data_IF_635866703372
#
_entry.id   IF_635866703372
#
_cell.length_a   1.000
_cell.length_b   1.000
_cell.length_c   1.000
_cell.angle_alpha   90.00
_cell.angle_beta   90.00
_cell.angle_gamma   90.00
#
_symmetry.space_group_name_H-M   'P 1'
#
loop_
_entity.id
_entity.type
_entity.pdbx_description
1 polymer ?
#
# COMPACT_ATOMS: atom_id res chain seq x y z
N UNK A 1 4.57 3.41 -20.44
CA UNK A 1 3.83 4.53 -20.80
C UNK A 1 3.33 5.41 -22.36
N UNK A 2 4.61 5.25 -23.32
CA UNK A 2 4.00 5.68 -25.00
C UNK A 2 2.35 5.38 -25.16
N UNK A 3 2.60 3.54 -24.70
CA UNK A 3 1.01 3.46 -25.64
C UNK A 3 -0.03 3.51 -24.11
N UNK A 4 0.28 4.10 -23.24
CA UNK A 4 -1.13 5.02 -22.50
C UNK A 4 -1.44 6.26 -22.69
N UNK A 5 -0.23 6.79 -22.94
CA UNK A 5 -0.47 8.08 -23.87
C UNK A 5 -0.93 8.03 -25.07
N UNK A 6 -0.51 7.35 -25.95
CA UNK A 6 -1.26 7.04 -26.81
C UNK A 6 -2.80 6.90 -27.14
N UNK A 7 -3.35 5.80 -26.32
CA UNK A 7 -4.34 5.31 -26.13
C UNK A 7 -5.56 6.37 -25.21
N UNK A 8 -5.17 7.38 -24.57
CA UNK A 8 -6.01 8.38 -24.40
C UNK A 8 -5.82 10.22 -24.79
N UNK A 9 -4.90 10.33 -25.79
CA UNK A 9 -4.85 11.06 -26.51
C UNK A 9 -5.24 10.79 -28.10
N UNK A 10 -5.11 9.59 -28.39
CA UNK A 10 -5.16 9.32 -29.71
C UNK A 10 -4.30 9.72 -31.12
N UNK A 11 -2.92 10.26 -30.51
CA UNK A 11 -1.37 10.96 -30.97
C UNK A 11 -0.53 10.28 -30.85
N UNK A 12 0.62 10.27 -31.98
CA UNK A 12 1.70 8.97 -31.46
C UNK A 12 2.69 9.88 -30.98
N UNK A 13 3.52 9.18 -30.44
CA UNK A 13 4.41 9.02 -29.62
C UNK A 13 5.24 11.12 -29.47
N UNK A 14 5.49 10.96 -30.73
CA UNK A 14 6.46 12.02 -31.47
C UNK A 14 5.35 13.71 -30.74
N UNK A 15 4.19 13.13 -30.92
CA UNK A 15 3.41 14.04 -30.83
C UNK A 15 2.49 14.73 -29.45
N UNK A 16 2.26 13.12 -28.72
CA UNK A 16 1.98 13.62 -27.15
C UNK A 16 3.42 13.86 -26.51
N UNK A 17 4.53 13.53 -26.73
CA UNK A 17 6.00 14.28 -25.94
C UNK A 17 6.38 12.65 -24.94
N UNK A 18 5.67 11.78 -24.88
CA UNK A 18 6.02 10.32 -24.31
C UNK A 18 6.47 9.38 -25.44
N UNK A 19 7.69 9.37 -25.20
CA UNK A 19 8.50 8.06 -25.91
C UNK A 19 9.12 7.35 -25.61
N UNK A 20 9.39 7.43 -23.57
CA UNK A 20 9.74 6.21 -23.67
C UNK A 20 9.59 6.29 -21.74
N UNK A 21 10.16 5.17 -20.94
CA UNK A 21 9.74 4.97 -19.55
C UNK A 21 10.62 6.47 -18.95
N UNK A 22 11.64 6.86 -19.41
CA UNK A 22 12.02 8.02 -19.37
C UNK A 22 12.34 9.34 -20.18
N UNK A 23 12.24 10.30 -19.04
CA UNK A 23 11.67 11.92 -19.83
C UNK A 23 13.14 12.45 -20.13
N UNK A 24 13.47 12.57 -21.01
CA UNK A 24 14.88 13.41 -20.60
C UNK A 24 14.19 15.33 -21.13
N UNK A 25 15.16 16.00 -20.32
CA UNK A 25 15.02 17.24 -20.34
C UNK A 25 15.62 17.87 -20.96
N UNK A 26 15.35 18.84 -21.94
CA UNK A 26 15.86 19.94 -23.17
C UNK A 26 16.97 20.33 -22.35
N UNK A 27 17.91 20.45 -23.14
CA UNK A 27 19.89 21.40 -22.15
C UNK A 27 19.97 20.43 -21.03
N UNK A 28 19.43 19.69 -20.67
CA UNK A 28 20.23 18.54 -19.81
C UNK A 28 21.09 17.08 -20.42
N UNK A 29 22.16 16.32 -19.85
CA UNK A 29 22.65 15.66 -20.38
C UNK A 29 21.69 14.68 -20.69
N UNK A 30 22.52 13.57 -21.24
CA UNK A 30 21.82 12.39 -22.02
C UNK A 30 21.65 11.74 -20.81
N UNK A 31 22.49 11.66 -19.62
CA UNK A 31 22.41 10.71 -18.78
C UNK A 31 21.28 10.18 -17.96
N UNK A 32 20.95 9.25 -18.07
CA UNK A 32 20.46 8.11 -17.28
C UNK A 32 19.81 9.08 -15.66
N UNK A 33 20.91 9.41 -14.96
CA UNK A 33 20.91 10.27 -13.70
C UNK A 33 19.62 11.85 -14.09
N UNK A 34 20.20 12.39 -14.91
CA UNK A 34 19.59 13.34 -15.48
C UNK A 34 17.90 13.28 -15.92
N UNK A 35 17.49 12.07 -16.16
CA UNK A 35 16.05 11.83 -16.95
C UNK A 35 15.20 11.85 -15.56
N UNK A 36 14.12 12.15 -15.84
CA UNK A 36 12.75 11.83 -14.80
C UNK A 36 11.78 10.63 -15.34
N UNK A 37 11.15 10.12 -14.51
CA UNK A 37 10.17 8.55 -15.05
C UNK A 37 8.85 9.57 -16.10
N UNK A 38 8.66 9.26 -17.16
CA UNK A 38 7.78 9.62 -17.63
C UNK A 38 6.38 8.79 -17.28
N UNK A 39 5.82 9.25 -15.98
CA UNK A 39 4.43 8.47 -15.88
C UNK A 39 3.15 10.04 -15.29
N UNK A 40 3.93 11.38 -14.95
CA UNK A 40 2.95 11.91 -15.18
C UNK A 40 2.11 12.66 -15.86
N UNK A 41 1.11 13.15 -16.09
CA UNK A 41 -0.08 13.77 -17.07
C UNK A 41 0.47 15.35 -17.83
N UNK A 42 1.51 15.82 -16.77
CA UNK A 42 2.31 17.18 -16.66
C UNK A 42 3.12 17.30 -18.18
N UNK A 43 3.82 15.87 -18.42
CA UNK A 43 4.75 15.95 -19.37
C UNK A 43 4.38 15.41 -20.71
N UNK A 44 2.60 15.14 -20.65
CA UNK A 44 1.46 14.95 -22.06
C UNK A 44 1.17 16.01 -22.40
N UNK A 45 1.75 16.17 -23.96
CA UNK A 45 1.53 17.64 -24.11
C UNK A 45 0.52 17.29 -25.58
N UNK A 46 -0.21 16.38 -25.94
CA UNK A 46 -1.73 16.38 -26.47
C UNK A 46 -2.75 16.21 -25.03
N UNK A 47 -3.86 16.75 -26.05
CA UNK A 47 -4.92 16.63 -25.32
C UNK A 47 -5.63 15.33 -25.35
N UNK A 48 -5.89 15.23 -24.01
CA UNK A 48 -6.47 13.97 -23.65
C UNK A 48 -8.13 14.05 -23.54
N UNK A 49 -8.20 12.80 -23.67
CA UNK A 49 -9.96 12.40 -24.04
C UNK A 49 -11.22 13.05 -22.79
N UNK A 50 -10.11 12.93 -21.64
CA UNK A 50 -11.17 13.97 -20.65
C UNK A 50 -11.12 15.09 -20.38
N UNK A 51 -10.06 15.64 -21.19
CA UNK A 51 -9.26 16.81 -21.51
C UNK A 51 -10.54 17.61 -22.33
N UNK A 52 -10.40 16.78 -23.58
CA UNK A 52 -11.69 17.48 -24.55
C UNK A 52 -13.13 17.29 -23.90
N UNK A 53 -13.35 16.21 -23.32
CA UNK A 53 -14.54 15.79 -22.88
C UNK A 53 -15.03 17.28 -21.58
N UNK A 54 -13.72 17.55 -20.54
CA UNK A 54 -13.92 18.71 -19.97
C UNK A 54 -14.31 20.23 -20.10
N UNK A 55 -13.46 20.06 -21.32
CA UNK A 55 -13.91 21.40 -22.15
C UNK A 55 -14.89 21.57 -22.87
N UNK A 56 -15.53 20.88 -23.46
CA UNK A 56 -17.02 20.53 -23.98
C UNK A 56 -18.03 20.75 -22.62
N UNK A 57 -17.69 21.06 -21.18
CA UNK A 57 -18.38 21.01 -20.25
C UNK A 57 -19.00 19.23 -19.50
N UNK A 58 -18.51 18.44 -20.41
CA UNK A 58 -19.16 17.14 -19.59
C UNK A 58 -17.93 16.66 -18.37
N UNK A 59 -19.14 15.46 -17.68
CA UNK A 59 -18.35 15.12 -16.66
C UNK A 59 -17.81 14.01 -17.04
N UNK A 60 -16.45 13.58 -16.24
CA UNK A 60 -15.77 12.64 -16.89
C UNK A 60 -15.55 12.11 -15.23
N UNK A 61 -15.61 10.53 -14.75
CA UNK A 61 -14.95 10.05 -14.00
C UNK A 61 -13.60 9.27 -14.62
N UNK A 62 -12.64 9.07 -14.27
CA UNK A 62 -11.10 8.55 -14.75
C UNK A 62 -10.48 8.15 -13.18
N UNK A 63 -10.29 6.46 -13.52
CA UNK A 63 -10.12 5.73 -12.58
C UNK A 63 -8.91 4.58 -12.94
N UNK A 64 -7.39 4.88 -12.40
CA UNK A 64 -7.10 3.83 -12.71
C UNK A 64 -6.14 4.24 -13.68
N UNK A 65 -6.06 4.95 -13.95
CA UNK A 65 -5.49 5.20 -15.67
C UNK A 65 -4.27 5.84 -15.63
N UNK A 66 -3.00 5.04 -16.05
CA UNK A 66 -1.57 5.45 -16.19
C UNK A 66 -1.38 7.09 -16.81
N UNK A 67 -0.84 7.95 -16.00
CA UNK A 67 -0.15 9.13 -16.91
C UNK A 67 -1.52 9.93 -16.55
N UNK A 68 -2.82 10.10 -16.01
CA UNK A 68 -3.70 10.74 -15.45
C UNK A 68 -3.39 11.97 -14.85
N UNK A 69 -2.48 11.56 -13.94
CA UNK A 69 -2.32 12.17 -12.25
C UNK A 69 -1.30 13.48 -12.86
N UNK A 70 -0.91 14.79 -12.32
CA UNK A 70 -2.20 15.23 -11.64
C UNK A 70 -2.95 15.25 -12.46
N UNK A 71 -4.28 15.62 -12.22
CA UNK A 71 -5.54 15.59 -12.88
C UNK A 71 -5.78 17.64 -13.15
N UNK A 72 -6.17 17.82 -14.54
CA UNK A 72 -6.16 18.91 -15.14
C UNK A 72 -7.41 19.24 -15.33
N UNK A 73 -8.54 18.28 -15.23
CA UNK A 73 -9.89 18.76 -15.10
C UNK A 73 -10.13 19.34 -14.26
N UNK A 74 -11.55 20.24 -14.32
CA UNK A 74 -12.37 20.72 -13.69
C UNK A 74 -13.74 20.48 -13.14
N UNK A 75 -13.97 19.46 -13.97
CA UNK A 75 -15.49 19.24 -14.38
C UNK A 75 -15.29 17.82 -14.35
N UNK A 76 -15.18 16.61 -13.07
CA UNK A 76 -15.01 15.31 -12.69
C UNK A 76 -14.12 14.79 -11.98
N UNK A 77 -14.23 13.70 -11.54
CA UNK A 77 -13.50 13.28 -10.84
C UNK A 77 -12.29 12.16 -11.76
N UNK A 78 -10.87 12.59 -10.62
CA UNK A 78 -9.92 11.45 -11.33
C UNK A 78 -9.19 10.97 -9.78
N UNK A 79 -9.35 9.48 -10.28
CA UNK A 79 -8.85 8.86 -8.88
C UNK A 79 -7.96 7.83 -9.62
N UNK A 80 -6.54 8.38 -9.21
CA UNK A 80 -5.19 7.90 -9.73
C UNK A 80 -5.30 6.35 -8.69
N UNK A 81 -4.52 5.60 -10.16
CA UNK A 81 -5.33 4.27 -9.40
C UNK A 81 -3.51 3.87 -9.40
N UNK A 82 -2.80 3.89 -10.75
CA UNK A 82 -1.80 2.91 -10.59
C UNK A 82 -0.36 3.98 -10.88
N UNK A 83 0.39 4.31 -9.68
CA UNK A 83 1.55 4.71 -9.76
C UNK A 83 2.63 3.63 -9.67
N UNK A 84 3.59 3.96 -9.69
CA UNK A 84 4.86 3.04 -9.73
C UNK A 84 4.92 2.21 -8.53
N UNK A 85 5.05 0.95 -8.56
CA UNK A 85 5.29 -0.05 -7.61
C UNK A 85 6.33 0.73 -6.57
N UNK A 86 6.18 0.68 -5.19
CA UNK A 86 7.09 0.51 -4.28
C UNK A 86 9.08 0.39 -4.66
N UNK A 87 9.37 -0.59 -5.53
CA UNK A 87 10.59 -0.74 -5.91
C UNK A 87 10.63 -0.25 -6.99
N UNK A 88 9.79 0.83 -8.18
CA UNK A 88 10.29 1.85 -8.71
C UNK A 88 10.13 3.14 -8.12
N UNK A 89 9.62 2.90 -7.03
CA UNK A 89 9.94 4.64 -6.76
C UNK A 89 10.96 4.82 -6.05
N UNK A 90 12.02 4.29 -5.86
CA UNK A 90 13.36 4.13 -5.31
C UNK A 90 14.51 5.97 -6.15
N UNK A 91 13.38 5.60 -7.57
CA UNK A 91 13.84 6.62 -8.19
C UNK A 91 13.13 8.25 -7.70
N UNK A 92 13.73 9.94 -7.23
CA UNK A 92 13.08 10.39 -7.12
C UNK A 92 11.99 11.48 -7.97
N UNK A 93 10.85 10.57 -7.74
CA UNK A 93 10.02 11.38 -9.28
C UNK A 93 10.07 12.84 -9.05
N UNK A 94 10.49 13.43 -9.45
CA UNK A 94 10.87 15.27 -9.70
C UNK A 94 8.94 15.75 -9.77
N UNK A 95 8.69 16.19 -8.65
CA UNK A 95 7.23 16.90 -8.66
C UNK A 95 5.88 16.35 -8.68
N UNK A 96 5.95 15.04 -8.49
CA UNK A 96 4.63 14.08 -8.53
C UNK A 96 4.13 13.04 -7.73
N UNK A 97 5.07 13.38 -6.25
CA UNK A 97 4.50 12.43 -5.18
C UNK A 97 3.14 11.63 -5.22
N UNK A 98 3.11 10.75 -6.16
CA UNK A 98 2.16 9.88 -5.77
C UNK A 98 1.70 9.07 -4.29
N UNK A 99 0.79 10.00 -3.79
CA UNK A 99 0.47 9.97 -1.91
C UNK A 99 -0.56 8.93 -2.10
N UNK A 100 -0.85 7.59 -2.79
CA UNK A 100 -1.18 6.60 -2.75
C UNK A 100 -1.17 5.79 -1.41
N UNK A 101 -0.48 6.18 -1.36
CA UNK A 101 -0.09 4.72 0.07
C UNK A 101 0.62 5.37 1.44
N UNK A 102 0.59 5.48 2.33
CA UNK A 102 1.51 5.62 3.70
C UNK A 102 2.79 5.09 3.58
N UNK A 103 2.68 3.63 3.47
CA UNK A 103 3.91 2.87 3.62
C UNK A 103 3.51 1.20 3.00
N UNK A 104 4.55 0.96 2.42
CA UNK A 104 4.86 -0.33 1.64
C UNK A 104 4.43 -1.33 2.57
N UNK A 105 4.41 -2.56 2.05
CA UNK A 105 4.40 -3.90 2.52
C UNK A 105 5.30 -4.44 3.46
N UNK A 106 4.89 -5.11 4.32
CA UNK A 106 5.98 -5.33 5.61
C UNK A 106 5.64 -7.10 5.71
N UNK A 107 6.52 -7.76 6.60
CA UNK A 107 6.50 -9.02 6.97
C UNK A 107 6.68 -8.77 8.88
N UNK A 108 5.88 -9.44 9.89
CA UNK A 108 6.75 -9.53 11.00
C UNK A 108 6.80 -11.01 11.20
N UNK A 109 8.08 -11.68 11.50
CA UNK A 109 8.40 -13.00 11.33
C UNK A 109 9.30 -13.27 12.62
N UNK A 110 9.56 -14.85 12.69
CA UNK A 110 10.55 -15.13 13.92
C UNK A 110 11.92 -15.38 12.84
N UNK A 111 12.11 -15.22 11.67
CA UNK A 111 12.79 -15.21 10.41
C UNK A 111 13.56 -13.57 9.76
N UNK A 112 14.62 -13.42 9.65
CA UNK A 112 15.12 -12.27 9.04
C UNK A 112 14.33 -12.03 7.23
N UNK A 113 14.20 -10.98 7.39
CA UNK A 113 13.71 -10.35 6.15
C UNK A 113 13.55 -9.07 5.60
N UNK A 114 14.41 -8.67 4.52
CA UNK A 114 15.04 -6.90 4.32
C UNK A 114 13.77 -5.97 4.47
N UNK A 115 12.42 -6.19 4.24
CA UNK A 115 11.77 -5.31 4.31
C UNK A 115 10.27 -5.84 4.84
N UNK A 116 11.26 -6.32 6.58
CA UNK A 116 10.04 -6.86 7.95
C UNK A 116 10.64 -6.74 9.11
N UNK A 117 9.93 -7.07 10.05
CA UNK A 117 10.10 -6.97 11.20
C UNK A 117 10.76 -8.15 12.11
N UNK A 118 11.93 -8.54 12.29
CA UNK A 118 11.94 -10.16 12.91
C UNK A 118 11.65 -9.65 14.65
N UNK A 119 11.37 -10.78 15.48
CA UNK A 119 10.99 -10.39 16.50
C UNK A 119 10.69 -12.24 17.17
N UNK A 120 10.96 -12.67 18.38
CA UNK A 120 10.39 -13.91 19.49
C UNK A 120 9.66 -14.11 19.97
N UNK A 121 9.00 -14.93 19.98
CA UNK A 121 8.04 -14.91 21.28
C UNK A 121 7.96 -15.67 22.66
N UNK A 122 7.63 -14.66 23.06
CA UNK A 122 7.74 -14.72 24.84
C UNK A 122 6.40 -14.81 25.57
N UNK A 123 7.00 -15.39 26.72
CA UNK A 123 5.19 -15.39 27.69
C UNK A 123 4.65 -14.14 27.67
N UNK A 124 3.14 -13.98 27.53
CA UNK A 124 2.24 -12.87 27.28
C UNK A 124 2.30 -11.83 28.81
N UNK A 125 2.59 -11.33 29.09
CA UNK A 125 2.71 -10.47 30.53
C UNK A 125 1.96 -9.37 30.69
N UNK A 126 1.35 -8.66 31.47
CA UNK A 126 0.62 -7.86 31.32
C UNK A 126 -0.52 -7.07 30.66
N UNK A 127 -1.26 -8.23 30.08
CA UNK A 127 -2.42 -8.22 29.19
C UNK A 127 -3.48 -7.83 30.05
N UNK A 128 -4.53 -7.05 29.32
CA UNK A 128 -6.23 -7.00 29.42
C UNK A 128 -6.88 -7.75 28.68
N UNK A 129 -7.58 -8.36 29.67
CA UNK A 129 -8.62 -9.10 28.01
C UNK A 129 -8.58 -10.14 27.49
N UNK A 130 -7.52 -11.11 27.89
CA UNK A 130 -6.83 -12.28 27.16
C UNK A 130 -8.06 -12.92 27.21
N UNK A 131 -8.03 -14.03 25.70
CA UNK A 131 -9.11 -14.76 25.61
C UNK A 131 -8.39 -15.79 26.28
N UNK A 132 -9.63 -16.74 26.98
CA UNK A 132 -9.59 -17.84 27.31
C UNK A 132 -8.61 -19.01 27.30
N UNK A 133 -7.36 -18.74 27.37
CA UNK A 133 -6.29 -20.03 26.57
C UNK A 133 -5.32 -20.20 27.90
N UNK A 134 -4.51 -21.39 27.77
CA UNK A 134 -3.11 -21.74 28.46
C UNK A 134 -1.98 -20.97 28.41
N UNK A 135 -1.38 -20.61 28.46
CA UNK A 135 0.27 -20.15 28.04
C UNK A 135 0.42 -19.23 26.83
N UNK A 136 -0.47 -18.22 27.09
CA UNK A 136 -0.15 -17.19 25.26
C UNK A 136 1.37 -16.44 25.25
N UNK A 137 1.17 -16.61 24.32
CA UNK A 137 2.87 -15.90 24.06
C UNK A 137 2.35 -14.55 23.45
N UNK A 138 3.52 -13.68 23.65
CA UNK A 138 3.44 -12.08 22.92
C UNK A 138 4.99 -11.79 22.42
N UNK A 139 4.71 -11.58 21.15
CA UNK A 139 5.80 -10.67 20.32
C UNK A 139 6.05 -9.38 20.67
N UNK A 140 6.83 -8.48 20.79
CA UNK A 140 6.80 -6.85 20.89
C UNK A 140 7.28 -6.44 19.64
N UNK A 141 6.51 -5.62 19.06
CA UNK A 141 6.71 -5.41 17.37
C UNK A 141 7.60 -4.08 17.41
N UNK A 142 8.33 -3.39 17.34
CA UNK A 142 8.85 -2.05 16.60
C UNK A 142 8.55 -1.87 14.93
N UNK A 143 7.68 -1.73 14.69
CA UNK A 143 7.09 -1.23 13.41
C UNK A 143 7.64 0.03 13.05
N UNK A 144 8.57 -0.11 12.32
CA UNK A 144 9.27 1.23 10.75
C UNK A 144 9.01 0.64 9.36
N UNK A 145 7.81 2.21 9.20
CA UNK A 145 7.10 2.08 8.24
C UNK A 145 7.98 2.87 7.51
N UNK A 146 8.35 1.82 5.95
CA UNK A 146 9.51 1.94 5.00
C UNK A 146 9.00 2.44 3.73
N UNK A 147 9.49 2.93 3.12
CA UNK A 147 8.79 3.43 2.18
C UNK A 147 8.21 4.49 1.43
N UNK A 148 7.76 5.49 2.54
CA UNK A 148 6.82 6.27 2.60
C UNK A 148 6.86 7.16 1.77
N UNK A 149 5.87 7.75 1.02
CA UNK A 149 5.75 9.42 0.50
C UNK A 149 6.11 10.15 1.68
N UNK A 150 5.57 10.23 2.70
CA UNK A 150 5.97 11.25 3.90
C UNK A 150 6.33 10.11 4.80
N UNK A 151 7.30 10.57 5.70
CA UNK A 151 8.25 10.02 6.58
C UNK A 151 6.94 9.48 7.62
N UNK A 152 6.35 8.55 8.13
CA UNK A 152 5.72 7.70 9.34
C UNK A 152 6.30 7.65 10.67
N UNK A 153 5.64 7.92 11.53
CA UNK A 153 5.99 7.83 12.88
C UNK A 153 6.11 6.46 12.90
N UNK A 154 7.05 5.57 13.40
CA UNK A 154 6.89 4.37 14.12
C UNK A 154 6.06 3.95 15.12
N UNK A 155 5.43 2.62 15.46
CA UNK A 155 4.81 2.24 16.38
C UNK A 155 5.32 0.89 17.09
N UNK A 156 4.89 1.11 18.17
CA UNK A 156 5.04 -0.66 19.01
C UNK A 156 3.59 -1.09 18.48
N UNK A 157 3.47 -2.48 18.28
CA UNK A 157 2.47 -3.22 18.24
C UNK A 157 3.07 -5.13 18.78
N UNK A 158 1.98 -5.70 19.27
CA UNK A 158 1.89 -6.55 19.66
C UNK A 158 1.29 -7.59 19.41
N UNK A 159 1.55 -8.96 18.86
CA UNK A 159 1.67 -10.14 18.30
C UNK A 159 1.39 -10.96 19.77
N UNK A 160 -0.06 -11.42 19.62
CA UNK A 160 -0.79 -12.40 20.68
C UNK A 160 -1.04 -13.68 20.12
N UNK A 161 -0.47 -14.88 20.36
CA UNK A 161 -0.68 -16.50 19.83
C UNK A 161 -1.01 -17.26 21.19
N UNK A 162 -1.60 -18.15 20.29
CA UNK A 162 -2.43 -18.88 21.79
C UNK A 162 -2.87 -19.58 21.29
N UNK A 163 -2.99 -21.26 22.02
CA UNK A 163 -3.83 -21.89 21.40
C UNK A 163 -5.39 -22.04 22.17
N UNK A 164 -5.97 -22.48 20.88
CA UNK A 164 -7.70 -22.28 21.13
C UNK A 164 -8.18 -24.23 21.22
N UNK A 165 -7.50 -25.28 20.88
CA UNK A 165 -7.80 -26.14 21.33
C UNK A 165 -6.58 -26.85 22.15
N UNK A 166 -6.44 -28.28 21.99
CA UNK A 166 -5.43 -29.08 22.20
C UNK A 166 -4.32 -29.75 21.22
N UNK A 167 -4.02 -28.95 20.06
CA UNK A 167 -3.14 -29.06 18.84
C UNK A 167 -2.08 -28.06 18.67
N UNK A 168 -1.81 -27.31 19.98
CA UNK A 168 -0.62 -26.17 19.49
C UNK A 168 -1.13 -24.80 19.36
N UNK A 169 -0.28 -23.81 18.86
CA UNK A 169 -0.47 -22.63 18.93
C UNK A 169 -1.41 -22.20 17.32
N UNK A 170 -2.76 -21.80 17.25
CA UNK A 170 -3.35 -21.71 15.75
C UNK A 170 -4.04 -20.91 15.84
N UNK A 171 -4.24 -19.93 17.30
CA UNK A 171 -4.34 -18.36 16.80
C UNK A 171 -2.93 -17.15 16.68
N UNK A 172 -3.50 -16.31 15.91
CA UNK A 172 -2.60 -15.10 16.26
C UNK A 172 -3.35 -13.61 16.37
N UNK A 173 -3.78 -12.42 16.88
CA UNK A 173 -3.97 -11.40 17.23
C UNK A 173 -2.88 -10.53 16.75
N UNK A 174 -2.88 -9.32 16.25
CA UNK A 174 -2.72 -8.24 16.09
C UNK A 174 -2.82 -7.50 16.64
N UNK A 175 -2.34 -6.56 17.48
CA UNK A 175 -2.85 -5.34 18.56
C UNK A 175 -1.83 -3.88 18.46
N UNK A 176 -2.46 -3.16 19.10
CA UNK A 176 -2.22 -1.45 18.97
C UNK A 176 -1.29 -1.29 20.58
N UNK A 177 -1.85 -1.87 21.53
CA UNK A 177 -1.27 -2.61 22.66
C UNK A 177 -1.69 -3.56 23.39
N UNK A 178 -1.22 -4.11 24.69
CA UNK A 178 -1.23 -4.89 25.33
C UNK A 178 -2.97 -5.07 26.29
N UNK A 179 -3.66 -4.83 24.97
CA UNK A 179 -5.46 -5.46 25.44
C UNK A 179 -5.88 -5.92 24.30
N UNK A 180 -6.08 -7.25 24.49
CA UNK A 180 -6.93 -8.37 23.50
C UNK A 180 -8.18 -7.60 22.88
N UNK A 181 -9.25 -6.91 23.93
CA UNK A 181 -10.52 -5.86 23.10
C UNK A 181 -10.42 -5.32 22.10
N UNK A 182 -8.93 -4.14 21.95
CA UNK A 182 -8.29 -3.79 20.96
C UNK A 182 -7.83 -4.26 19.69
N UNK A 183 -7.54 -5.57 19.48
CA UNK A 183 -7.19 -6.38 18.58
C UNK A 183 -7.99 -5.95 17.07
N UNK A 184 -6.94 -6.02 16.34
CA UNK A 184 -7.09 -5.45 15.20
C UNK A 184 -7.66 -6.22 14.15
N UNK A 185 -7.59 -7.29 14.53
CA UNK A 185 -7.79 -8.71 14.19
C UNK A 185 -7.18 -9.67 15.08
N UNK A 186 -7.93 -11.25 14.64
CA UNK A 186 -7.66 -12.70 15.32
C UNK A 186 -7.89 -12.99 13.82
N UNK A 187 -6.89 -14.45 13.63
CA UNK A 187 -6.73 -15.03 12.42
C UNK A 187 -5.99 -16.26 12.34
N UNK A 188 -5.97 -17.47 11.77
CA UNK A 188 -5.46 -18.69 11.90
C UNK A 188 -4.61 -18.55 10.42
N UNK A 189 -3.75 -19.38 10.59
CA UNK A 189 -2.75 -19.96 9.86
C UNK A 189 -3.58 -20.15 8.11
N UNK A 190 -3.35 -19.40 6.85
CA UNK A 190 -3.80 -19.32 5.93
C UNK A 190 -5.07 -18.16 5.89
N UNK A 191 -5.34 -17.62 6.50
CA UNK A 191 -6.41 -16.35 7.00
C UNK A 191 -5.86 -15.36 6.86
N UNK A 192 -6.54 -14.55 6.36
CA UNK A 192 -6.61 -12.79 6.02
C UNK A 192 -7.52 -12.26 7.05
N UNK A 193 -6.60 -11.06 7.74
CA UNK A 193 -7.48 -9.98 8.20
C UNK A 193 -8.75 -9.60 7.28
N UNK A 194 -9.72 -8.96 7.98
CA UNK A 194 -10.61 -7.89 6.89
C UNK A 194 -9.67 -6.71 7.29
N UNK A 195 -10.19 -5.95 6.21
CA UNK A 195 -9.49 -4.41 6.22
C UNK A 195 -9.81 -3.22 7.95
N UNK A 196 -8.02 -3.37 7.57
CA UNK A 196 -7.72 -2.60 9.20
C UNK A 196 -7.45 -1.12 8.79
N UNK A 197 -8.47 -0.66 9.44
CA UNK A 197 -8.11 1.31 9.36
C UNK A 197 -7.18 1.29 10.93
N UNK A 198 -5.87 2.38 11.19
CA UNK A 198 -5.46 2.55 11.56
C UNK A 198 -4.49 3.86 11.18
N UNK A 199 -4.81 4.88 12.33
CA UNK A 199 -4.56 5.71 12.40
C UNK A 199 -2.77 5.93 12.63
N UNK A 200 -2.29 6.60 11.80
CA UNK A 200 -0.54 7.39 11.51
C UNK A 200 -0.17 8.68 11.76
N UNK A 201 0.79 8.46 12.44
CA UNK A 201 1.31 10.20 12.25
C UNK A 201 2.29 10.75 11.54
N UNK A 202 1.90 11.52 10.43
CA UNK A 202 3.29 12.04 9.69
C UNK A 202 4.28 12.81 10.43
N UNK A 203 5.70 12.55 10.62
CA UNK A 203 6.91 13.20 11.27
C UNK A 203 6.93 14.46 10.98
N UNK A 204 6.74 15.26 9.56
CA UNK A 204 6.96 16.28 9.16
C UNK A 204 6.07 17.28 9.96
N UNK A 205 4.75 16.92 10.17
CA UNK A 205 3.95 18.08 10.88
C UNK A 205 2.76 17.52 12.01
N UNK A 206 3.46 16.45 12.44
CA UNK A 206 2.42 15.31 13.30
C UNK A 206 0.80 15.51 13.11
N UNK A 207 0.37 15.52 12.19
CA UNK A 207 -0.86 15.14 11.44
C UNK A 207 -0.93 14.20 11.36
N UNK A 208 -2.37 13.37 11.43
CA UNK A 208 -2.59 12.12 11.52
C UNK A 208 -3.58 11.56 9.90
N UNK A 209 -3.14 10.66 9.75
CA UNK A 209 -3.21 10.12 8.64
C UNK A 209 -4.05 8.86 8.82
N UNK A 210 -5.25 8.61 7.97
CA UNK A 210 -5.84 6.83 8.45
C UNK A 210 -4.82 6.39 7.36
N UNK A 211 -4.64 5.20 8.12
CA UNK A 211 -4.16 3.78 6.75
C UNK A 211 -5.25 3.07 6.60
N UNK A 212 -5.28 1.91 6.12
CA UNK A 212 -6.06 0.66 5.38
C UNK A 212 -5.09 -0.29 5.24
N UNK A 213 -4.91 -1.40 5.98
CA UNK A 213 -4.32 -2.60 5.56
C UNK A 213 -4.72 -3.59 5.81
N UNK A 214 -3.82 -4.91 5.08
CA UNK A 214 -4.74 -6.00 5.51
C UNK A 214 -3.62 -7.19 5.93
N UNK A 215 -3.63 -8.13 7.05
CA UNK A 215 -2.71 -8.95 6.85
C UNK A 215 -2.77 -10.47 7.00
N UNK A 216 -2.03 -11.12 6.47
CA UNK A 216 -2.39 -12.76 5.83
C UNK A 216 -1.32 -13.45 6.79
N UNK A 217 -1.44 -14.66 8.13
CA UNK A 217 -0.46 -15.12 8.57
C UNK A 217 -0.40 -16.56 7.66
N UNK A 218 0.91 -16.49 7.33
CA UNK A 218 1.98 -17.40 6.16
C UNK A 218 1.59 -18.63 6.77
N UNK A 219 2.62 -18.72 8.33
CA UNK A 219 3.63 -19.64 9.37
C UNK A 219 2.91 -19.46 10.28
N UNK A 220 2.90 -20.43 10.99
CA UNK A 220 2.46 -20.43 12.47
C UNK A 220 3.00 -21.94 12.70
N UNK A 221 3.81 -22.60 13.15
CA UNK A 221 4.05 -23.88 14.00
C UNK A 221 3.66 -23.87 15.09
N UNK A 222 3.32 -25.27 15.75
CA UNK A 222 2.39 -25.88 16.76
C UNK A 222 3.26 -25.11 18.61
N UNK A 223 4.57 -24.95 18.15
CA UNK A 223 5.65 -24.37 18.95
C UNK A 223 5.56 -23.02 19.01
N UNK A 224 5.18 -21.92 18.19
CA UNK A 224 5.75 -20.81 17.73
C UNK A 224 6.59 -20.24 17.52
N UNK A 225 7.78 -21.37 17.04
CA UNK A 225 9.33 -21.10 16.76
C UNK A 225 9.39 -20.45 15.68
N UNK A 226 8.16 -21.05 14.64
CA UNK A 226 8.02 -20.85 13.01
C UNK A 226 7.06 -19.58 12.84
N UNK A 227 6.98 -18.23 12.62
CA UNK A 227 6.06 -17.52 12.56
C UNK A 227 6.16 -16.58 11.08
N UNK A 228 5.34 -16.21 10.54
CA UNK A 228 5.51 -15.03 9.48
C UNK A 228 3.91 -14.55 9.26
N UNK A 229 3.72 -12.93 9.61
CA UNK A 229 2.71 -12.38 9.50
C UNK A 229 2.80 -11.51 7.83
N UNK A 230 2.39 -11.47 7.17
CA UNK A 230 2.52 -10.94 6.23
C UNK A 230 1.57 -9.65 6.11
N UNK A 231 1.69 -8.20 5.58
CA UNK A 231 1.49 -6.64 6.35
C UNK A 231 1.31 -6.43 4.84
N UNK A 232 -0.01 -6.36 4.14
CA UNK A 232 -0.02 -5.67 3.01
C UNK A 232 0.39 -4.00 2.75
N UNK A 233 0.55 -3.20 1.64
CA UNK A 233 0.87 -1.90 1.66
C UNK A 233 -0.35 -1.45 2.73
N UNK A 234 0.02 -0.33 3.15
CA UNK A 234 -0.55 0.75 3.64
C UNK A 234 -1.10 1.82 3.19
N UNK A 235 -2.35 1.90 2.56
CA UNK A 235 -3.57 2.73 1.45
C UNK A 235 -3.63 3.64 2.50
N UNK A 236 -3.64 5.17 2.11
CA UNK A 236 -4.04 6.05 2.24
C UNK A 236 -5.03 6.99 1.84
N UNK A 237 -5.64 8.20 1.87
CA UNK A 237 -6.62 8.99 1.39
C UNK A 237 -6.12 9.57 1.11
N UNK A 238 -5.22 10.31 0.72
CA UNK A 238 -4.21 11.62 0.53
C UNK A 238 -3.84 11.76 -0.92
N UNK A 239 -3.81 12.77 -1.77
CA UNK A 239 -3.34 13.09 -2.97
C UNK A 239 -3.60 12.28 -4.32
N UNK A 240 -4.61 11.45 -4.13
CA UNK A 240 -4.38 10.49 -5.45
C UNK A 240 -5.82 11.14 -5.72
N UNK A 241 -6.92 11.83 -5.52
CA UNK A 241 -8.42 12.22 -5.90
C UNK A 241 -8.98 13.72 -6.21
N UNK A 242 -8.80 13.65 -6.98
CA UNK A 242 -9.09 15.43 -7.46
C UNK A 242 -10.70 15.15 -7.87
N UNK A 243 -11.59 16.12 -7.60
CA UNK A 243 -11.17 17.31 -6.53
C UNK A 243 -11.24 16.34 -5.39
N UNK A 244 -10.86 16.54 -4.12
CA UNK A 244 -10.00 15.89 -3.24
C UNK A 244 -11.47 15.90 -2.24
N UNK A 245 -12.27 16.08 -2.13
CA UNK A 245 -13.44 16.46 -1.52
C UNK A 245 -14.77 15.04 -1.76
N UNK A 246 -13.85 14.97 -3.71
CA UNK A 246 -14.37 13.63 -3.63
C UNK A 246 -14.09 12.23 -3.03
N UNK A 247 -13.21 12.34 -2.01
CA UNK A 247 -13.08 11.19 -1.40
C UNK A 247 -14.13 11.01 -0.81
N UNK A 248 -14.25 12.10 -0.08
CA UNK A 248 -15.83 11.96 1.32
C UNK A 248 -17.33 10.90 0.45
N UNK A 249 -17.12 10.62 -1.27
CA UNK A 249 -18.33 9.49 -1.34
C UNK A 249 -17.65 8.03 -1.58
N UNK A 250 -16.08 8.40 -1.73
CA UNK A 250 -15.41 6.69 -1.68
C UNK A 250 -15.68 6.39 -0.06
N UNK A 251 -15.40 4.51 -0.19
CA UNK A 251 -15.73 3.68 0.23
C UNK A 251 -14.25 3.29 0.78
N UNK A 252 -13.06 3.96 1.46
CA UNK A 252 -11.72 3.45 1.64
C UNK A 252 -11.69 2.52 2.56
N UNK A 253 -12.93 2.00 3.36
CA UNK A 253 -12.84 1.14 4.50
C UNK A 253 -12.19 -0.54 3.97
N UNK A 254 -12.53 -0.39 2.53
CA UNK A 254 -12.07 -1.61 1.37
C UNK A 254 -10.46 -1.27 0.52
N UNK A 255 -10.10 -0.04 0.49
CA UNK A 255 -9.13 -0.18 -0.09
C UNK A 255 -7.44 -0.92 0.14
N UNK A 256 -7.24 -1.15 -1.08
CA UNK A 256 -6.01 -1.59 -1.14
C UNK A 256 -5.36 -1.17 -2.13
N UNK A 257 -3.30 -1.04 -2.18
CA UNK A 257 -3.16 0.02 -3.45
C UNK A 257 -2.90 -0.93 -4.24
N UNK A 258 -3.07 -0.15 -5.61
CA UNK A 258 -2.72 -0.85 -7.01
C UNK A 258 -1.20 -1.07 -7.37
N UNK A 259 -0.45 -0.48 -6.44
CA UNK A 259 1.26 -0.57 -6.78
C UNK A 259 1.52 -1.88 -5.84
N UNK A 260 1.02 -2.02 -4.48
CA UNK A 260 1.28 -3.24 -3.91
C UNK A 260 0.37 -4.68 -3.83
N UNK A 261 0.28 -5.47 -4.98
CA UNK A 261 -0.25 -6.56 -5.10
C UNK A 261 1.23 -7.64 -4.60
N UNK A 262 1.77 -6.97 -3.48
CA UNK A 262 2.37 -8.46 -2.70
C UNK A 262 3.56 -8.30 -3.74
N UNK A 263 4.64 -7.64 -4.64
CA UNK A 263 5.54 -8.31 -5.47
C UNK A 263 6.38 -8.29 -5.14
N UNK A 264 6.89 -7.50 -4.45
CA UNK A 264 8.05 -7.58 -3.50
C UNK A 264 7.88 -8.75 -2.27
N UNK A 265 7.22 -8.87 -1.54
CA UNK A 265 7.04 -10.00 -0.98
C UNK A 265 6.96 -11.41 -1.77
N UNK A 266 6.13 -11.58 -2.63
CA UNK A 266 6.35 -12.40 -3.53
C UNK A 266 8.17 -12.82 -3.93
N UNK A 267 8.62 -11.94 -4.41
CA UNK A 267 10.15 -12.05 -4.95
C UNK A 267 11.21 -12.05 -3.44
N UNK A 268 10.95 -12.20 -2.29
CA UNK A 268 11.34 -12.76 -1.18
C UNK A 268 10.68 -13.62 -0.68
N UNK A 269 10.08 -14.34 -1.48
CA UNK A 269 9.40 -15.61 -0.72
C UNK A 269 8.63 -15.40 0.55
N UNK A 270 7.97 -14.45 1.13
CA UNK A 270 7.12 -13.88 1.59
C UNK A 270 5.87 -14.87 1.98
N UNK A 271 5.22 -14.30 0.72
CA UNK A 271 4.38 -14.89 0.13
C UNK A 271 4.32 -15.76 -1.25
N UNK A 272 3.33 -16.59 -1.51
CA UNK A 272 3.34 -17.46 -2.59
C UNK A 272 1.98 -16.95 -3.49
N UNK A 273 2.16 -17.50 -4.74
CA UNK A 273 1.32 -17.37 -5.95
C UNK A 273 -0.70 -17.02 -5.51
N UNK A 274 -1.12 -17.78 -4.74
CA UNK A 274 -2.56 -18.18 -4.52
C UNK A 274 -2.58 -16.76 -3.98
N UNK A 275 -1.18 -16.18 -2.71
CA UNK A 275 -1.46 -14.87 -2.19
C UNK A 275 -1.59 -13.58 -2.58
N UNK A 276 -0.90 -13.61 -3.85
CA UNK A 276 -0.95 -12.57 -4.89
C UNK A 276 -1.84 -12.66 -6.02
N UNK A 277 -2.67 -14.09 -6.25
CA UNK A 277 -4.10 -13.83 -6.99
C UNK A 277 -4.93 -12.84 -5.71
N UNK A 278 -4.75 -13.51 -4.90
CA UNK A 278 -6.01 -12.70 -3.74
C UNK A 278 -5.74 -11.52 -3.35
N UNK A 279 -5.11 -10.76 -3.36
CA UNK A 279 -4.37 -9.55 -3.37
C UNK A 279 -5.03 -8.83 -4.90
N UNK A 280 -4.78 -9.43 -5.74
CA UNK A 280 -5.53 -8.62 -6.88
C UNK A 280 -6.59 -9.10 -7.09
N UNK A 281 -7.36 -9.71 -6.48
CA UNK A 281 -9.13 -9.72 -6.10
C UNK A 281 -9.61 -9.11 -5.26
N UNK A 282 -9.06 -8.85 -4.18
CA UNK A 282 -9.17 -7.63 -3.06
C UNK A 282 -9.12 -6.15 -3.82
N UNK A 283 -7.98 -5.93 -4.71
CA UNK A 283 -8.20 -4.72 -5.26
C UNK A 283 -9.17 -4.44 -7.06
N UNK A 284 -8.99 -5.48 -7.31
CA UNK A 284 -10.46 -5.55 -8.37
C UNK A 284 -12.10 -5.56 -7.96
N UNK A 285 -12.16 -5.85 -6.52
CA UNK A 285 -13.28 -6.20 -5.83
C UNK A 285 -13.46 -4.37 -4.97
N UNK A 286 -12.41 -3.75 -5.16
CA UNK A 286 -12.41 -2.47 -4.22
C UNK A 286 -12.66 -1.11 -5.36
N UNK A 287 -12.36 -1.48 -7.10
CA UNK A 287 -12.47 -0.91 -8.41
C UNK A 287 -13.92 -0.58 -8.49
#
# INVERSE_FOLDING_TARGET
PPSWATICTGAYPRTHGVEDYYYYHEGRSLDYKETTQAFGSDIVTAETIWDAWDKNGKKCIVVNYPMSWPSRMKNGVMIMGQGLSPAETRWPLHGNEHKEFLASESVISTEFYPMGVQGTFDDAKGWKNLPECDEPLEMVVNMAFKECVEPVEGQTWYCLAWESGDDGYDRIALCPEKDYSKAFFTIRLGEWSGPVQHDFTIKADGRTEKGVFRCKLMQLSDDAEEFKLYISGIAGRIGFIAPPEAADQIDFSKHITANDIGLVAFLHGIIDTDTVCELVEFHSAWL
#
